data_IF_793728126421
#
_entry.id   IF_793728126421
#
_cell.length_a   1.000
_cell.length_b   1.000
_cell.length_c   1.000
_cell.angle_alpha   90.00
_cell.angle_beta   90.00
_cell.angle_gamma   90.00
#
_symmetry.space_group_name_H-M   'P 1'
#
loop_
_entity.id
_entity.type
_entity.pdbx_description
1 polymer ?
#
# COMPACT_ATOMS: atom_id res chain seq x y z
N UNK A 1 9.99 9.99 -12.61
CA UNK A 1 11.07 9.49 -11.66
C UNK A 1 12.05 8.49 -12.10
N UNK A 2 11.80 7.42 -12.17
CA UNK A 2 12.81 5.98 -12.26
C UNK A 2 13.30 6.17 -13.55
N UNK A 3 12.92 6.68 -14.66
CA UNK A 3 13.60 7.64 -15.83
C UNK A 3 15.08 8.22 -16.08
N UNK A 4 14.47 9.27 -14.87
CA UNK A 4 15.83 10.83 -14.91
C UNK A 4 16.09 10.87 -13.48
N UNK A 5 15.57 10.08 -12.66
CA UNK A 5 15.93 10.32 -11.32
C UNK A 5 15.09 11.19 -10.37
N UNK A 6 14.42 12.43 -11.81
CA UNK A 6 13.85 13.96 -10.69
C UNK A 6 12.67 13.70 -11.84
N UNK A 7 11.79 14.55 -11.04
CA UNK A 7 10.57 15.35 -11.87
C UNK A 7 10.98 16.87 -12.27
N UNK A 8 10.95 17.30 -13.62
CA UNK A 8 11.11 18.80 -13.34
C UNK A 8 9.70 19.05 -13.73
N UNK A 9 9.11 20.43 -13.53
CA UNK A 9 8.18 21.14 -13.57
C UNK A 9 7.70 21.16 -14.94
N UNK A 10 8.83 20.51 -15.93
CA UNK A 10 7.98 20.35 -17.60
C UNK A 10 7.35 18.76 -18.00
N UNK A 11 8.25 17.74 -16.84
CA UNK A 11 7.05 16.76 -16.75
C UNK A 11 5.95 16.35 -16.64
N UNK A 12 5.90 17.49 -15.02
CA UNK A 12 4.13 17.66 -14.12
C UNK A 12 3.30 18.53 -15.21
N UNK A 13 3.49 19.30 -15.65
CA UNK A 13 2.68 20.33 -16.91
C UNK A 13 2.42 19.47 -18.02
N UNK A 14 3.35 18.66 -18.92
CA UNK A 14 2.88 17.32 -19.47
C UNK A 14 2.14 16.66 -18.90
N UNK A 15 2.15 16.21 -18.08
CA UNK A 15 1.19 15.10 -17.37
C UNK A 15 -0.43 15.90 -17.09
N UNK A 16 -0.24 16.69 -16.25
CA UNK A 16 -1.55 17.74 -16.32
C UNK A 16 -2.29 17.43 -17.89
N UNK A 17 -1.83 18.21 -18.62
CA UNK A 17 -2.34 18.15 -20.22
C UNK A 17 -2.75 16.88 -20.38
N UNK A 18 -1.69 15.74 -20.55
CA UNK A 18 -2.05 14.34 -20.71
C UNK A 18 -3.37 13.70 -19.97
N UNK A 19 -3.81 13.90 -18.58
CA UNK A 19 -4.80 13.79 -17.96
C UNK A 19 -6.30 14.65 -17.85
N UNK A 20 -5.44 15.99 -18.45
CA UNK A 20 -6.79 16.86 -18.56
C UNK A 20 -6.86 17.12 -16.86
N UNK A 21 -5.84 17.25 -16.37
CA UNK A 21 -5.92 18.24 -14.51
C UNK A 21 -5.09 19.39 -15.09
N UNK A 22 -5.58 20.02 -13.74
CA UNK A 22 -4.48 21.31 -13.30
C UNK A 22 -3.45 21.07 -13.08
N UNK A 23 -2.48 21.98 -13.65
CA UNK A 23 -0.91 21.80 -13.18
C UNK A 23 -1.03 21.71 -11.20
N UNK A 24 -1.99 22.45 -10.80
CA UNK A 24 -1.79 22.34 -9.26
C UNK A 24 -2.06 21.39 -9.12
N UNK A 25 -3.21 20.44 -9.00
CA UNK A 25 -3.50 18.66 -8.97
C UNK A 25 -2.25 18.31 -8.88
N UNK A 26 -1.42 17.70 -10.07
CA UNK A 26 -0.45 17.24 -10.33
C UNK A 26 0.71 17.54 -9.61
N UNK A 27 1.10 18.88 -9.57
CA UNK A 27 1.94 19.30 -8.50
C UNK A 27 1.92 19.29 -7.10
N UNK A 28 0.39 19.00 -6.17
CA UNK A 28 0.06 18.54 -4.62
C UNK A 28 0.38 17.27 -5.14
N UNK A 29 0.10 15.99 -5.72
CA UNK A 29 0.17 14.50 -5.82
C UNK A 29 1.53 14.59 -5.78
N UNK A 30 2.10 15.00 -6.41
CA UNK A 30 3.74 14.60 -6.98
C UNK A 30 4.50 14.98 -5.77
N UNK A 31 4.38 16.17 -5.05
CA UNK A 31 4.80 16.91 -3.98
C UNK A 31 4.44 16.44 -2.48
N UNK A 32 3.07 15.46 -2.34
CA UNK A 32 2.59 14.71 -1.34
C UNK A 32 3.93 13.07 -0.94
N UNK A 33 4.27 12.82 -1.80
CA UNK A 33 5.15 11.30 -1.89
C UNK A 33 6.41 11.54 -1.52
N UNK A 34 7.21 11.74 -0.90
CA UNK A 34 8.32 11.53 -0.88
C UNK A 34 9.14 10.81 -1.67
N UNK A 35 8.82 10.11 -2.61
CA UNK A 35 9.66 8.84 -3.49
C UNK A 35 9.66 9.78 -4.75
N UNK A 36 9.54 10.76 -5.43
CA UNK A 36 9.21 12.00 -5.89
C UNK A 36 10.30 12.92 -5.60
N UNK A 37 11.16 13.23 -6.92
CA UNK A 37 12.04 14.57 -6.27
C UNK A 37 11.40 15.54 -7.31
N UNK A 38 11.01 16.57 -7.39
CA UNK A 38 10.73 17.65 -7.64
C UNK A 38 12.22 18.40 -7.37
N UNK A 39 12.28 18.93 -9.14
CA UNK A 39 13.27 19.73 -9.09
C UNK A 39 13.09 21.25 -9.86
N UNK A 40 13.72 22.35 -9.39
CA UNK A 40 13.47 23.34 -10.52
C UNK A 40 14.44 23.74 -11.50
N UNK A 41 15.04 24.56 -12.30
CA UNK A 41 15.58 25.02 -13.06
C UNK A 41 16.13 26.10 -11.97
N UNK A 42 17.03 26.34 -12.45
CA UNK A 42 18.17 27.79 -11.27
C UNK A 42 18.00 28.58 -12.64
N UNK A 43 18.53 29.90 -11.64
CA UNK A 43 18.58 31.16 -12.55
C UNK A 43 19.65 31.25 -13.82
N UNK A 44 20.07 30.29 -14.32
CA UNK A 44 20.68 29.66 -15.95
C UNK A 44 20.44 28.91 -16.10
N UNK A 45 18.64 28.16 -15.84
CA UNK A 45 18.13 26.99 -16.64
C UNK A 45 18.55 26.09 -16.64
N UNK A 46 19.64 25.78 -15.20
CA UNK A 46 20.08 24.25 -14.75
C UNK A 46 19.38 23.84 -13.73
N UNK A 47 19.38 22.26 -14.11
CA UNK A 47 18.79 20.86 -12.97
C UNK A 47 20.33 20.78 -12.38
N UNK A 48 19.98 20.68 -11.30
CA UNK A 48 20.92 19.93 -10.78
C UNK A 48 20.93 18.45 -10.41
N UNK A 49 22.05 17.81 -10.73
CA UNK A 49 21.73 16.30 -11.60
C UNK A 49 21.71 15.44 -10.33
N UNK A 50 20.19 14.47 -10.37
CA UNK A 50 20.04 13.45 -9.16
C UNK A 50 21.22 12.95 -8.81
N UNK A 51 20.99 12.50 -7.23
CA UNK A 51 22.04 11.47 -6.39
C UNK A 51 21.99 10.42 -7.36
N UNK A 52 23.17 9.71 -7.17
CA UNK A 52 23.17 8.38 -7.62
C UNK A 52 21.83 7.15 -6.86
N UNK A 53 21.71 7.70 -5.78
CA UNK A 53 20.74 6.38 -5.04
C UNK A 53 20.58 7.41 -3.98
N UNK A 54 19.17 7.50 -3.48
CA UNK A 54 18.31 7.85 -2.69
C UNK A 54 18.11 6.78 -0.94
N UNK A 55 18.24 7.19 -0.06
CA UNK A 55 18.32 6.08 1.09
C UNK A 55 17.17 6.80 1.77
N UNK A 56 15.89 6.25 1.78
CA UNK A 56 15.07 7.53 2.61
C UNK A 56 14.66 6.25 3.98
N UNK A 57 15.09 7.16 4.70
CA UNK A 57 14.99 6.15 6.61
C UNK A 57 13.44 7.04 6.85
N UNK A 58 12.38 6.17 7.58
CA UNK A 58 11.45 6.42 7.91
C UNK A 58 11.32 7.09 9.39
N UNK A 59 10.81 8.22 9.38
CA UNK A 59 10.62 9.34 10.82
C UNK A 59 9.47 9.15 11.53
N UNK A 60 8.13 8.06 10.71
CA UNK A 60 7.24 7.85 11.79
C UNK A 60 7.21 7.49 13.23
N UNK A 61 6.46 7.47 14.07
CA UNK A 61 6.84 7.36 15.35
C UNK A 61 7.55 5.91 15.72
N UNK A 62 6.92 4.73 15.51
CA UNK A 62 7.15 3.65 15.93
C UNK A 62 8.78 3.60 15.40
N UNK A 63 9.50 3.58 13.72
CA UNK A 63 10.76 3.83 13.56
C UNK A 63 11.72 4.98 14.66
N UNK A 64 10.81 5.87 14.97
CA UNK A 64 11.52 6.79 15.68
C UNK A 64 11.75 6.30 17.22
N UNK A 65 11.12 5.73 17.63
CA UNK A 65 11.29 4.91 18.73
C UNK A 65 11.88 3.78 19.05
N UNK A 66 12.15 3.32 17.55
CA UNK A 66 13.39 2.25 17.21
C UNK A 66 14.40 2.76 16.60
N UNK A 67 15.06 3.84 16.69
CA UNK A 67 16.19 4.55 16.89
C UNK A 67 16.74 5.07 14.98
N UNK A 68 15.61 5.24 14.61
CA UNK A 68 16.09 6.21 13.45
C UNK A 68 16.46 6.83 13.18
N UNK A 69 17.03 7.68 14.63
CA UNK A 69 17.53 9.00 14.58
C UNK A 69 19.18 9.02 14.30
N UNK A 70 19.16 7.30 14.55
CA UNK A 70 20.81 7.30 14.55
C UNK A 70 20.97 7.17 13.49
N UNK A 71 19.99 5.97 12.62
CA UNK A 71 20.31 6.15 11.74
C UNK A 71 20.78 7.21 10.57
N UNK A 72 19.58 8.20 10.30
CA UNK A 72 19.93 9.15 10.15
C UNK A 72 21.05 10.16 10.41
N UNK A 73 21.20 9.91 11.28
CA UNK A 73 22.81 10.50 11.76
C UNK A 73 24.16 10.20 11.46
N UNK A 74 24.14 8.74 11.36
CA UNK A 74 25.65 7.91 10.99
C UNK A 74 25.17 7.93 9.28
N UNK A 75 24.36 7.40 8.26
CA UNK A 75 24.32 6.62 7.47
C UNK A 75 25.22 8.04 6.44
N UNK A 76 24.68 9.11 6.50
CA UNK A 76 25.66 10.01 5.46
C UNK A 76 26.71 9.88 5.53
N UNK A 77 27.55 9.91 6.72
CA UNK A 77 29.30 9.65 6.53
C UNK A 77 29.39 8.35 6.33
N UNK A 78 28.45 7.46 6.25
CA UNK A 78 29.50 6.16 5.56
C UNK A 78 29.17 5.60 4.23
N UNK A 79 28.01 6.45 3.72
CA UNK A 79 27.31 5.80 2.47
C UNK A 79 27.98 6.75 1.34
N UNK A 80 29.08 8.00 1.72
CA UNK A 80 29.62 8.98 1.05
C UNK A 80 28.24 10.11 0.33
N UNK A 81 29.06 11.12 -0.62
CA UNK A 81 28.38 12.09 -1.10
C UNK A 81 27.19 11.69 -2.54
N UNK A 82 27.57 10.86 -2.89
CA UNK A 82 26.87 10.09 -4.02
C UNK A 82 25.34 9.30 -3.55
N UNK A 83 25.17 9.20 -2.52
CA UNK A 83 23.97 8.93 -1.57
C UNK A 83 23.32 9.46 -0.91
N UNK A 84 21.91 10.22 -1.33
CA UNK A 84 21.69 11.18 -0.66
C UNK A 84 20.54 10.43 0.82
N UNK A 85 20.87 10.80 1.68
CA UNK A 85 20.15 10.16 3.25
C UNK A 85 19.12 11.23 3.53
N UNK A 86 17.45 10.82 3.61
CA UNK A 86 16.60 11.68 4.05
C UNK A 86 15.79 11.25 5.05
N UNK A 87 15.28 12.19 5.86
CA UNK A 87 14.17 11.53 6.61
C UNK A 87 12.93 11.70 5.66
N UNK A 88 11.83 10.95 6.11
CA UNK A 88 10.78 9.91 5.45
C UNK A 88 9.32 9.72 6.14
N UNK A 89 8.23 9.86 5.55
CA UNK A 89 7.22 9.66 6.82
C UNK A 89 6.73 8.51 6.58
N UNK A 90 5.91 7.80 7.32
CA UNK A 90 5.65 6.30 7.58
C UNK A 90 5.43 5.78 6.21
N UNK A 91 6.49 4.52 5.93
CA UNK A 91 6.18 3.69 5.14
C UNK A 91 5.64 2.53 4.73
N UNK A 92 4.74 2.72 6.03
CA UNK A 92 3.97 1.63 6.17
C UNK A 92 4.39 0.11 6.07
N UNK A 93 5.27 0.06 6.95
CA UNK A 93 6.20 -1.17 7.96
C UNK A 93 6.35 -1.04 9.36
N UNK A 94 5.50 -0.36 10.14
CA UNK A 94 5.81 -0.39 11.45
C UNK A 94 5.85 -1.23 12.35
N UNK A 95 5.73 -2.97 11.96
CA UNK A 95 5.83 -4.11 12.43
C UNK A 95 7.61 -4.37 12.36
N UNK A 96 8.10 -3.68 11.56
CA UNK A 96 9.97 -4.05 11.10
C UNK A 96 10.36 -2.67 11.02
N UNK A 97 9.94 -2.16 12.24
CA UNK A 97 10.68 -0.94 13.06
C UNK A 97 11.76 -1.02 12.89
N UNK A 98 13.37 -0.18 12.94
CA UNK A 98 13.10 1.14 12.31
C UNK A 98 12.87 0.20 11.34
N UNK A 99 12.77 1.16 9.77
CA UNK A 99 12.76 0.93 8.27
C UNK A 99 13.18 2.25 7.35
N UNK A 100 14.17 1.40 6.93
CA UNK A 100 14.66 3.01 5.84
C UNK A 100 14.50 1.65 4.47
N UNK A 101 14.46 3.05 3.15
CA UNK A 101 14.36 1.90 1.84
C UNK A 101 15.36 2.95 0.91
N UNK A 102 16.21 1.87 0.62
CA UNK A 102 16.93 1.99 -0.56
C UNK A 102 16.35 1.59 -1.87
N UNK A 103 16.25 3.37 -2.54
CA UNK A 103 15.25 3.65 -3.85
C UNK A 103 14.34 2.97 -3.66
N UNK A 104 13.74 2.12 -3.94
CA UNK A 104 12.45 1.28 -3.27
C UNK A 104 12.29 -0.15 -2.90
N UNK A 105 13.92 -0.38 -2.42
CA UNK A 105 14.25 -1.67 -1.81
C UNK A 105 13.58 -1.42 0.09
N UNK A 106 13.09 -1.95 0.71
CA UNK A 106 12.54 -1.93 2.27
C UNK A 106 13.77 -2.40 2.55
N UNK A 107 14.41 -1.83 3.57
CA UNK A 107 15.63 -2.74 4.60
C UNK A 107 14.84 -2.94 5.62
N UNK A 108 14.13 -3.82 6.25
CA UNK A 108 13.36 -4.28 7.52
C UNK A 108 13.96 -4.06 8.72
N UNK A 109 13.57 -4.01 10.09
CA UNK A 109 14.62 -3.72 11.41
C UNK A 109 16.12 -3.72 11.24
N UNK A 110 16.00 -2.22 10.42
CA UNK A 110 17.16 -1.24 9.72
C UNK A 110 17.94 -1.34 10.93
N UNK A 111 19.44 -1.52 10.49
CA UNK A 111 20.74 -1.30 11.45
C UNK A 111 21.72 -0.48 10.48
N UNK A 112 22.75 0.26 11.03
CA UNK A 112 23.56 1.17 10.06
C UNK A 112 24.49 0.04 8.91
N UNK A 113 24.55 -1.42 9.40
CA UNK A 113 25.28 -2.34 8.76
C UNK A 113 24.50 -2.95 7.77
N UNK A 114 22.90 -3.37 7.95
CA UNK A 114 22.44 -3.51 6.88
C UNK A 114 21.76 -2.78 5.72
N UNK A 115 21.42 -1.20 6.04
CA UNK A 115 21.63 -0.49 5.06
C UNK A 115 22.91 -0.09 4.42
N UNK A 116 24.10 -0.09 4.65
CA UNK A 116 25.21 -0.03 4.35
C UNK A 116 25.40 -1.42 3.33
N UNK A 117 25.15 -2.27 3.65
CA UNK A 117 25.11 -3.96 2.76
C UNK A 117 24.06 -3.38 1.74
N UNK A 118 22.94 -3.17 2.01
CA UNK A 118 22.01 -3.13 0.70
C UNK A 118 22.14 -2.00 -0.27
N UNK A 119 23.02 -0.89 0.04
CA UNK A 119 23.53 -0.12 -0.95
C UNK A 119 24.79 -0.56 -1.52
N UNK A 120 25.73 -1.11 -1.17
CA UNK A 120 26.69 -1.94 -1.60
C UNK A 120 26.56 -2.89 -3.18
N UNK A 121 25.11 -3.98 -2.35
CA UNK A 121 24.62 -5.21 -3.27
C UNK A 121 23.49 -4.46 -4.11
N UNK A 122 23.62 -3.22 -4.01
CA UNK A 122 22.66 -2.53 -5.16
C UNK A 122 21.11 -3.34 -5.28
N UNK A 123 20.74 -3.23 -4.08
CA UNK A 123 19.38 -3.68 -3.40
C UNK A 123 18.53 -2.42 -3.79
N UNK A 124 17.94 -2.17 -4.69
CA UNK A 124 16.81 -1.29 -4.98
C UNK A 124 15.35 -1.23 -5.93
N UNK A 125 15.32 -2.50 -5.61
CA UNK A 125 13.61 -3.00 -5.99
C UNK A 125 13.08 -3.63 -4.79
N UNK A 126 12.08 -3.31 -4.90
CA UNK A 126 11.09 -4.02 -3.98
C UNK A 126 10.87 -5.77 -4.23
N UNK A 127 11.25 -6.70 -3.44
CA UNK A 127 10.40 -7.84 -4.08
C UNK A 127 8.97 -8.21 -3.27
N UNK A 128 8.50 -8.91 -3.65
CA UNK A 128 7.03 -9.24 -3.49
C UNK A 128 6.86 -10.54 -2.14
N UNK A 129 6.66 -10.24 -0.87
CA UNK A 129 6.73 -11.49 -0.08
C UNK A 129 6.22 -12.71 -0.65
N UNK A 130 6.31 -13.66 -0.13
CA UNK A 130 5.75 -14.93 -1.18
C UNK A 130 3.99 -15.13 -0.67
N UNK A 131 3.83 -15.15 -1.68
CA UNK A 131 2.39 -15.20 -1.84
C UNK A 131 1.43 -16.28 -2.41
N UNK A 132 0.16 -16.49 -1.99
CA UNK A 132 -0.79 -17.48 -2.63
C UNK A 132 -1.48 -16.92 -4.15
N UNK A 133 -0.70 -17.09 -4.98
CA UNK A 133 -0.80 -16.90 -6.28
C UNK A 133 -2.15 -17.27 -6.91
N UNK A 134 -3.05 -17.10 -7.91
CA UNK A 134 -4.33 -17.43 -8.54
C UNK A 134 -4.18 -18.71 -8.77
N UNK A 135 -3.07 -19.39 -9.40
CA UNK A 135 -3.38 -20.76 -9.66
C UNK A 135 -3.07 -21.81 -8.24
N UNK A 136 -2.40 -21.22 -7.41
CA UNK A 136 -2.30 -22.03 -5.93
C UNK A 136 -3.80 -22.08 -5.22
N UNK A 137 -4.35 -20.63 -5.04
CA UNK A 137 -5.43 -20.31 -4.87
C UNK A 137 -6.77 -21.25 -5.43
N UNK A 138 -6.77 -21.47 -6.32
CA UNK A 138 -7.58 -22.32 -7.65
C UNK A 138 -7.42 -24.20 -6.98
N UNK A 139 -6.22 -24.09 -6.95
CA UNK A 139 -5.92 -25.74 -6.91
C UNK A 139 -6.05 -26.15 -5.21
N UNK A 140 -6.25 -25.11 -4.66
CA UNK A 140 -6.79 -25.13 -2.88
C UNK A 140 -8.21 -24.93 -3.16
N UNK A 141 -9.14 -25.12 -4.10
CA UNK A 141 -10.49 -24.93 -3.92
C UNK A 141 -10.91 -23.58 -3.89
N UNK A 142 -10.30 -22.46 -4.50
CA UNK A 142 -10.45 -20.83 -4.28
C UNK A 142 -11.13 -20.70 -5.23
N UNK A 143 -12.51 -19.44 -4.94
CA UNK A 143 -13.42 -19.07 -6.35
C UNK A 143 -14.35 -19.90 -6.20
N UNK A 144 -14.34 -21.19 -5.94
CA UNK A 144 -15.65 -22.39 -6.05
C UNK A 144 -16.52 -21.83 -4.99
N UNK A 145 -16.75 -21.25 -3.99
CA UNK A 145 -18.04 -20.23 -3.37
C UNK A 145 -18.54 -19.60 -4.29
N UNK A 146 -17.61 -17.93 -4.89
CA UNK A 146 -18.55 -17.69 -6.02
C UNK A 146 -18.56 -18.23 -6.98
N UNK A 147 -18.17 -18.93 -7.50
CA UNK A 147 -18.61 -19.96 -8.82
C UNK A 147 -20.17 -20.29 -8.58
N UNK A 148 -20.39 -21.03 -7.93
CA UNK A 148 -21.20 -21.67 -6.77
C UNK A 148 -22.42 -21.14 -6.79
N UNK A 149 -21.60 -19.34 -5.88
CA UNK A 149 -23.08 -18.45 -6.52
C UNK A 149 -23.62 -18.23 -7.59
N UNK A 150 -22.67 -17.30 -8.44
CA UNK A 150 -23.03 -17.08 -10.09
C UNK A 150 -23.57 -17.98 -10.47
N UNK A 151 -23.88 -19.05 -10.51
CA UNK A 151 -23.85 -20.29 -11.22
C UNK A 151 -25.64 -21.04 -10.77
N UNK A 152 -25.85 -20.10 -9.11
CA UNK A 152 -27.16 -20.29 -8.45
C UNK A 152 -27.04 -21.38 -7.76
N UNK A 153 -25.89 -22.31 -8.14
CA UNK A 153 -25.75 -24.06 -7.18
C UNK A 153 -25.70 -23.19 -5.13
N UNK A 154 -25.77 -22.07 -5.44
CA UNK A 154 -25.66 -21.17 -3.46
C UNK A 154 -26.59 -19.86 -3.97
N UNK A 155 -27.61 -19.96 -2.89
CA UNK A 155 -28.31 -18.31 -2.61
C UNK A 155 -27.73 -17.17 -2.07
N UNK A 156 -28.07 -16.50 -2.29
CA UNK A 156 -27.55 -15.23 -1.10
C UNK A 156 -27.72 -15.62 -0.04
N UNK A 157 -29.08 -16.10 0.30
CA UNK A 157 -29.52 -16.29 1.80
C UNK A 157 -28.83 -17.52 2.26
N UNK A 158 -28.77 -18.35 1.61
CA UNK A 158 -27.71 -19.32 2.06
C UNK A 158 -26.36 -19.07 2.46
N UNK A 159 -25.73 -18.29 1.88
CA UNK A 159 -24.51 -17.38 2.29
C UNK A 159 -24.98 -16.67 3.70
N UNK A 160 -25.71 -15.72 3.16
CA UNK A 160 -26.04 -14.77 4.52
C UNK A 160 -26.16 -15.80 5.56
N UNK A 161 -27.13 -16.69 5.86
CA UNK A 161 -27.48 -17.72 6.65
C UNK A 161 -25.70 -18.54 7.59
N UNK A 162 -25.17 -19.11 6.08
CA UNK A 162 -24.02 -19.45 6.71
C UNK A 162 -22.81 -18.27 7.84
N UNK A 163 -23.16 -16.99 7.03
CA UNK A 163 -22.35 -15.99 7.52
C UNK A 163 -23.02 -15.70 9.19
N UNK A 164 -24.41 -15.43 9.70
CA UNK A 164 -25.13 -15.46 10.35
C UNK A 164 -24.69 -16.52 11.49
N UNK A 165 -24.93 -18.28 11.29
CA UNK A 165 -24.45 -19.19 12.00
C UNK A 165 -22.88 -19.28 12.57
N UNK A 166 -22.18 -18.51 11.66
CA UNK A 166 -20.37 -18.31 12.02
C UNK A 166 -20.24 -17.33 13.37
N UNK A 167 -21.09 -16.97 13.42
CA UNK A 167 -21.73 -15.96 14.80
C UNK A 167 -20.30 -14.88 14.19
N UNK A 168 -19.31 -14.27 13.02
CA UNK A 168 -18.85 -13.47 13.13
C UNK A 168 -19.39 -12.00 13.10
N UNK A 169 -18.67 -11.24 13.74
CA UNK A 169 -18.70 -9.73 14.17
C UNK A 169 -17.86 -8.54 13.42
N UNK A 170 -18.21 -7.65 13.37
CA UNK A 170 -17.19 -6.44 13.23
C UNK A 170 -16.54 -6.51 14.30
N UNK A 171 -15.12 -5.75 13.57
CA UNK A 171 -13.97 -5.54 14.72
C UNK A 171 -13.75 -4.48 14.58
N UNK A 172 -14.57 -3.50 14.04
CA UNK A 172 -14.26 -1.88 14.63
C UNK A 172 -15.10 -1.01 15.51
N UNK A 173 -15.09 -1.82 16.48
CA UNK A 173 -15.67 -1.29 17.59
C UNK A 173 -16.70 -1.79 18.44
N UNK A 174 -17.78 -1.29 17.70
CA UNK A 174 -19.54 -1.97 17.97
C UNK A 174 -19.30 -3.24 17.85
N UNK A 175 -18.97 -4.59 17.36
CA UNK A 175 -18.99 -5.74 17.52
C UNK A 175 -20.58 -6.49 16.71
N UNK A 176 -20.80 -5.35 15.72
CA UNK A 176 -22.53 -5.88 15.30
C UNK A 176 -22.21 -7.21 14.25
N UNK A 177 -23.12 -8.12 14.32
CA UNK A 177 -22.97 -9.25 13.63
C UNK A 177 -23.06 -8.65 12.03
N UNK A 178 -22.16 -9.79 11.40
CA UNK A 178 -21.60 -9.35 10.22
C UNK A 178 -23.09 -9.70 9.01
N UNK A 179 -23.41 -11.14 9.30
CA UNK A 179 -24.51 -11.53 8.34
C UNK A 179 -25.75 -11.03 8.33
N UNK A 180 -26.44 -10.46 9.75
CA UNK A 180 -27.27 -9.83 9.85
C UNK A 180 -27.27 -8.54 9.18
N UNK A 181 -26.07 -7.58 9.65
CA UNK A 181 -25.53 -6.44 8.68
C UNK A 181 -25.96 -6.65 7.19
N UNK A 182 -25.52 -7.92 6.94
CA UNK A 182 -25.76 -7.80 5.21
C UNK A 182 -27.12 -8.28 4.84
N UNK A 183 -27.84 -8.54 5.47
CA UNK A 183 -29.50 -9.19 5.54
C UNK A 183 -30.22 -7.69 5.56
N UNK A 184 -29.92 -6.89 6.10
CA UNK A 184 -30.18 -5.50 6.51
C UNK A 184 -30.09 -4.75 5.37
N UNK A 185 -28.85 -4.32 4.83
CA UNK A 185 -28.22 -3.85 3.49
C UNK A 185 -29.41 -4.40 2.33
N UNK A 186 -29.29 -5.87 2.37
CA UNK A 186 -29.88 -6.16 1.35
C UNK A 186 -31.57 -5.70 1.07
N UNK A 187 -31.79 -5.97 2.24
CA UNK A 187 -33.38 -5.77 2.00
C UNK A 187 -33.50 -4.02 1.83
N UNK A 188 -32.37 -3.05 1.82
CA UNK A 188 -33.06 -1.43 1.71
C UNK A 188 -32.61 -1.61 -0.12
N UNK A 189 -33.42 -0.42 -0.45
CA UNK A 189 -33.76 -0.22 -2.02
C UNK A 189 -32.14 -0.17 -2.68
N UNK A 190 -32.26 -0.25 -4.00
CA UNK A 190 -31.06 -0.09 -5.06
C UNK A 190 -31.14 1.59 -5.12
N UNK A 191 -30.14 2.12 -5.83
CA UNK A 191 -28.41 0.90 -5.81
C UNK A 191 -27.90 1.03 -4.75
N UNK A 192 -26.84 -0.23 -3.76
CA UNK A 192 -26.45 -0.60 -3.18
C UNK A 192 -24.73 -0.41 -3.40
N UNK A 193 -24.70 0.60 -2.36
CA UNK A 193 -22.71 0.29 -2.87
C UNK A 193 -21.81 -0.17 -1.64
N UNK A 194 -20.72 -0.20 -2.22
CA UNK A 194 -19.92 -0.88 -0.96
C UNK A 194 -18.48 -0.10 -1.26
N UNK A 195 -17.96 0.30 -0.15
CA UNK A 195 -16.81 0.82 0.39
C UNK A 195 -15.89 -0.11 1.24
N UNK A 196 -14.76 -0.33 0.50
CA UNK A 196 -13.70 -1.36 1.08
C UNK A 196 -12.48 -0.05 1.41
N UNK A 197 -12.85 -0.27 2.71
CA UNK A 197 -11.99 -0.20 3.60
C UNK A 197 -10.56 -0.22 3.70
N UNK A 198 -9.64 -0.61 3.49
CA UNK A 198 -7.91 -1.27 3.69
C UNK A 198 -7.00 0.16 3.67
N UNK A 199 -7.42 1.47 4.65
CA UNK A 199 -6.83 2.29 4.77
C UNK A 199 -5.98 1.86 6.14
N UNK A 200 -4.26 1.84 6.40
CA UNK A 200 -3.95 1.56 7.77
C UNK A 200 -2.89 3.01 8.22
N UNK A 201 -3.96 3.78 8.65
CA UNK A 201 -3.36 5.53 8.63
C UNK A 201 -2.29 5.25 10.11
N UNK A 202 -3.40 4.57 10.95
CA UNK A 202 -2.28 4.50 12.57
C UNK A 202 -1.12 3.63 12.74
N UNK A 203 -0.31 4.26 13.19
CA UNK A 203 1.48 3.46 13.44
C UNK A 203 1.23 2.23 14.18
N UNK A 204 1.96 1.24 13.82
CA UNK A 204 1.79 0.08 14.21
C UNK A 204 0.34 -0.89 13.82
N UNK A 205 -0.35 -0.15 12.74
CA UNK A 205 -1.07 -1.26 12.66
C UNK A 205 -0.48 -2.19 11.53
N UNK A 206 -0.59 -3.06 11.08
CA UNK A 206 -0.38 -4.03 9.82
C UNK A 206 -1.41 -5.18 9.78
N UNK A 207 -2.52 -5.28 9.58
CA UNK A 207 -2.98 -6.27 9.36
C UNK A 207 -3.52 -6.52 7.91
N UNK A 208 -4.09 -5.27 7.03
CA UNK A 208 -4.85 -5.38 5.80
C UNK A 208 -3.57 -5.63 4.84
N UNK A 209 -2.84 -4.80 4.90
CA UNK A 209 -1.48 -5.12 4.17
C UNK A 209 -0.89 -6.32 4.07
N UNK A 210 -0.75 -7.34 5.14
CA UNK A 210 -0.59 -8.74 5.43
C UNK A 210 -1.33 -9.63 4.76
N UNK A 211 -2.74 -9.41 4.91
CA UNK A 211 -3.88 -10.03 4.10
C UNK A 211 -3.53 -10.04 2.17
N UNK A 212 -3.29 -8.69 1.98
CA UNK A 212 -3.19 -8.27 0.68
C UNK A 212 -2.06 -8.74 0.31
N UNK A 213 -0.39 -8.87 0.84
CA UNK A 213 0.94 -8.95 0.10
C UNK A 213 0.66 -10.94 0.38
N UNK A 214 -0.13 -11.51 1.28
CA UNK A 214 -0.21 -12.71 1.08
C UNK A 214 -1.24 -13.57 0.69
N UNK A 215 -2.27 -13.52 1.00
CA UNK A 215 -3.57 -13.89 0.12
C UNK A 215 -4.59 -13.21 -0.30
N UNK A 216 -4.17 -11.97 -1.84
CA UNK A 216 -5.13 -11.61 -2.07
C UNK A 216 -6.32 -11.89 -3.03
N UNK A 217 -6.25 -13.38 -3.47
CA UNK A 217 -6.85 -13.66 -3.51
C UNK A 217 -8.66 -14.34 -2.84
N UNK A 218 -7.89 -14.78 -1.95
CA UNK A 218 -8.92 -15.21 -0.41
C UNK A 218 -9.89 -13.80 -0.68
N UNK A 219 -9.20 -12.37 -0.14
CA UNK A 219 -9.24 -11.22 0.20
C UNK A 219 -10.68 -10.80 -1.23
N UNK A 220 -10.02 -11.00 -2.45
CA UNK A 220 -10.15 -10.73 -3.52
C UNK A 220 -12.01 -11.59 -3.85
N UNK A 221 -12.11 -12.86 -3.60
CA UNK A 221 -13.18 -13.82 -3.36
C UNK A 221 -14.26 -13.29 -2.17
N UNK A 222 -13.52 -13.31 -1.18
CA UNK A 222 -14.84 -12.30 -0.26
C UNK A 222 -15.19 -11.13 -0.58
N UNK A 223 -15.02 -10.22 -0.96
CA UNK A 223 -14.97 -9.32 -1.78
C UNK A 223 -16.20 -9.34 -2.13
N UNK A 224 -16.17 -10.15 -3.64
CA UNK A 224 -16.70 -10.60 -4.88
C UNK A 224 -18.02 -11.36 -4.32
N UNK A 225 -18.09 -12.45 -3.78
CA UNK A 225 -19.29 -12.82 -2.97
C UNK A 225 -19.95 -12.17 -1.95
N UNK A 226 -19.33 -11.10 -1.66
CA UNK A 226 -20.23 -10.11 -0.88
C UNK A 226 -20.87 -9.08 -1.05
N UNK A 227 -20.46 -8.74 -1.76
CA UNK A 227 -21.18 -7.79 -2.97
C UNK A 227 -22.03 -8.53 -4.24
N UNK A 228 -21.95 -9.52 -4.53
CA UNK A 228 -23.21 -10.44 -4.68
C UNK A 228 -24.10 -10.91 -4.08
N UNK A 229 -23.91 -11.49 -2.91
CA UNK A 229 -24.62 -11.35 -1.72
C UNK A 229 -25.45 -10.49 -1.31
N UNK A 230 -25.12 -9.24 -1.07
CA UNK A 230 -25.83 -8.17 -0.57
C UNK A 230 -26.56 -7.29 -1.75
N UNK A 231 -26.08 -7.76 -2.93
CA UNK A 231 -26.49 -6.78 -4.07
C UNK A 231 -26.01 -5.54 -4.67
N UNK A 232 -25.07 -5.40 -4.62
CA UNK A 232 -24.16 -4.33 -4.59
C UNK A 232 -24.40 -3.98 -5.93
N UNK A 233 -24.32 -2.08 -6.31
CA UNK A 233 -23.87 -2.15 -7.95
C UNK A 233 -23.09 -1.47 -8.40
N UNK A 234 -22.21 -1.16 -7.20
CA UNK A 234 -20.62 -0.17 -7.71
C UNK A 234 -19.98 -0.81 -6.61
N UNK A 235 -18.29 -1.46 -6.09
CA UNK A 235 -17.82 -1.33 -5.15
C UNK A 235 -17.19 0.15 -5.54
#
# INVERSE_FOLDING_TARGET
>A
NDRYGQLGLPHLAALAEALRLSQAEVYEVASFYHHFDIVREDAQGRVAAPPRLTVRVCDGLSCELAGARDLLARLPALLGADVRVIAAPCVGRCEQAPVAVVHQHPVRLATVERVVAAVQQGLTHHEPEPYTGLAAYTDAGGYTLLRDCVEGRRSADDVIAGLEASSLRGLGGAGFPAGRKWRIVRGAAAPRLMAVNIDEGEPGTFKDRWYLERDPHRFLEGLRVAAWAVGISAV
#
